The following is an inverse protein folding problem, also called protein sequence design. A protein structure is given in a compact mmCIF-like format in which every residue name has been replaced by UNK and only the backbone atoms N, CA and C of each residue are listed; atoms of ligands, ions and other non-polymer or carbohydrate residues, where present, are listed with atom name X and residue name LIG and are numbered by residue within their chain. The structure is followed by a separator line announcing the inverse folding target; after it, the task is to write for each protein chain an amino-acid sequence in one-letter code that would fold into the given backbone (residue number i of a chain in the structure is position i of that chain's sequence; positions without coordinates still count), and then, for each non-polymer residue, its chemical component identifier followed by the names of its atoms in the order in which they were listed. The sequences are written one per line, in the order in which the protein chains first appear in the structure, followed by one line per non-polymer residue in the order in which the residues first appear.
data_IF_191313588867
#
_entry.id   IF_191313588867
#
_cell.length_a   1.000
_cell.length_b   1.000
_cell.length_c   1.000
_cell.angle_alpha   90.00
_cell.angle_beta   90.00
_cell.angle_gamma   90.00
#
_symmetry.space_group_name_H-M   'P 1'
#
loop_
_entity.id
_entity.type
_entity.pdbx_description
1 polymer ?
#
# COMPACT_ATOMS: atom_id res chain seq x y z
N UNK A 1 -9.09 -21.98 -0.90
CA UNK A 1 -10.00 -20.77 -0.29
C UNK A 1 -11.36 -20.78 -0.97
N UNK A 2 -12.60 -21.17 -0.27
CA UNK A 2 -13.85 -21.69 -0.75
C UNK A 2 -14.81 -20.48 -1.23
N UNK A 3 -14.91 -19.42 -0.28
CA UNK A 3 -15.62 -18.40 -0.18
C UNK A 3 -15.28 -17.23 0.28
N UNK A 4 -15.08 -16.18 0.04
CA UNK A 4 -14.70 -14.74 0.78
C UNK A 4 -15.83 -13.90 1.03
N UNK A 5 -15.72 -13.74 2.47
CA UNK A 5 -17.33 -12.77 2.89
C UNK A 5 -16.68 -11.08 2.93
N UNK A 6 -15.75 -10.79 3.20
CA UNK A 6 -15.72 -9.53 2.43
C UNK A 6 -13.88 -8.97 1.72
N UNK A 7 -13.68 -8.11 0.83
CA UNK A 7 -12.56 -7.67 0.39
C UNK A 7 -11.20 -8.88 -0.40
N UNK A 8 -11.21 -8.56 -1.12
CA UNK A 8 -9.90 -9.52 -1.77
C UNK A 8 -8.69 -9.92 -1.61
N UNK A 9 -8.25 -11.11 -1.47
CA UNK A 9 -7.03 -11.76 -1.10
C UNK A 9 -5.84 -11.36 -2.02
N UNK A 10 -4.80 -10.73 -1.45
CA UNK A 10 -3.79 -11.05 -2.59
C UNK A 10 -2.40 -11.07 -1.95
N UNK A 11 -1.24 -11.77 -3.13
CA UNK A 11 -0.08 -12.02 -2.27
C UNK A 11 0.68 -10.79 -1.79
N UNK A 12 1.41 -11.34 -0.15
CA UNK A 12 1.60 -10.42 0.77
C UNK A 12 1.13 -10.31 2.12
N UNK A 13 -0.14 -10.49 1.83
CA UNK A 13 -0.92 -10.68 2.81
C UNK A 13 -0.84 -11.59 4.14
N UNK A 14 -0.39 -11.33 5.03
CA UNK A 14 -0.72 -11.99 6.62
C UNK A 14 -1.44 -12.61 6.79
N UNK A 15 -2.48 -13.88 6.95
CA UNK A 15 -3.36 -14.87 7.16
C UNK A 15 -3.58 -14.96 9.05
N UNK A 16 -4.48 -14.99 9.37
CA UNK A 16 -4.61 -15.35 10.29
C UNK A 16 -5.73 -16.45 10.48
N UNK A 17 -6.14 -17.35 12.07
CA UNK A 17 -6.64 -18.17 11.87
C UNK A 17 -7.01 -19.18 12.57
N UNK A 18 -7.92 -20.10 13.58
CA UNK A 18 -7.73 -21.27 13.94
C UNK A 18 -6.81 -22.41 13.41
N UNK A 19 -5.84 -22.12 14.36
CA UNK A 19 -4.54 -23.43 13.97
C UNK A 19 -3.61 -22.90 12.85
N UNK A 20 -4.07 -21.81 11.76
CA UNK A 20 -3.11 -21.03 11.41
C UNK A 20 -1.58 -20.53 12.18
N UNK A 21 -0.16 -20.66 11.61
CA UNK A 21 0.67 -20.41 12.58
C UNK A 21 1.29 -19.35 12.21
N UNK A 22 1.11 -18.32 13.15
CA UNK A 22 1.57 -17.32 13.65
C UNK A 22 2.86 -16.98 12.17
N UNK A 23 2.31 -15.18 11.44
CA UNK A 23 3.39 -15.05 10.73
C UNK A 23 3.07 -15.51 8.79
N UNK A 24 2.35 -16.58 8.97
CA UNK A 24 1.77 -16.89 7.62
C UNK A 24 1.34 -16.30 6.87
N UNK A 25 2.04 -15.59 5.91
CA UNK A 25 1.53 -15.23 4.35
C UNK A 25 1.32 -15.87 3.01
N UNK A 26 0.16 -14.94 2.23
CA UNK A 26 0.14 -15.52 1.07
C UNK A 26 1.04 -14.91 0.22
N UNK A 27 1.67 -16.25 -0.69
CA UNK A 27 2.77 -16.19 -1.35
C UNK A 27 2.06 -16.03 -2.66
N UNK A 28 1.50 -16.87 -3.64
CA UNK A 28 0.43 -16.41 -4.65
C UNK A 28 -0.58 -17.73 -4.70
N UNK A 29 -1.75 -16.79 -5.59
CA UNK A 29 -2.53 -17.74 -5.97
C UNK A 29 -2.23 -18.36 -7.07
N UNK A 30 -3.05 -19.61 -7.31
CA UNK A 30 -2.52 -20.59 -8.47
C UNK A 30 -3.69 -20.93 -8.77
N UNK A 31 -4.76 -21.00 -8.53
CA UNK A 31 -6.07 -21.22 -9.22
C UNK A 31 -7.26 -20.23 -8.75
N UNK A 32 -8.29 -19.96 -9.95
CA UNK A 32 -9.53 -19.09 -9.58
C UNK A 32 -9.33 -17.66 -10.15
N UNK A 33 -10.33 -16.85 -9.70
CA UNK A 33 -10.57 -15.29 -9.78
C UNK A 33 -9.66 -14.93 -8.98
N UNK A 34 -8.73 -14.05 -9.44
CA UNK A 34 -7.64 -12.83 -9.51
C UNK A 34 -8.40 -12.12 -7.42
N UNK A 35 -7.60 -12.41 -6.77
CA UNK A 35 -8.12 -12.10 -5.46
C UNK A 35 -9.23 -12.79 -5.08
N UNK A 36 -10.12 -13.99 -5.50
CA UNK A 36 -11.07 -14.39 -5.00
C UNK A 36 -11.23 -15.76 -4.59
N UNK A 37 -12.08 -16.54 -4.56
CA UNK A 37 -11.82 -17.72 -4.23
C UNK A 37 -11.01 -18.72 -5.01
N UNK A 38 -10.39 -19.84 -4.90
CA UNK A 38 -9.68 -20.22 -5.18
C UNK A 38 -8.46 -20.79 -4.23
N UNK A 39 -7.10 -21.49 -4.86
CA UNK A 39 -6.13 -22.31 -4.09
C UNK A 39 -5.08 -21.04 -3.89
N UNK A 40 -4.29 -21.37 -3.07
CA UNK A 40 -3.53 -20.34 -2.63
C UNK A 40 -2.30 -20.82 -2.07
N UNK A 41 -0.79 -20.54 -2.23
CA UNK A 41 0.33 -21.16 -1.59
C UNK A 41 0.58 -20.13 -0.28
N UNK A 42 1.12 -20.77 0.64
CA UNK A 42 1.45 -19.86 1.55
C UNK A 42 2.27 -20.20 2.17
N UNK A 43 3.11 -19.08 2.93
CA UNK A 43 4.96 -19.15 3.29
C UNK A 43 5.38 -20.36 4.65
N UNK A 44 4.29 -20.83 5.19
CA UNK A 44 4.79 -21.92 5.91
C UNK A 44 3.67 -23.10 5.27
N UNK A 45 4.39 -24.60 5.27
CA UNK A 45 3.69 -25.70 5.09
C UNK A 45 2.92 -25.97 5.96
N UNK A 46 1.22 -26.43 6.08
CA UNK A 46 1.12 -26.71 7.05
C UNK A 46 -0.54 -26.86 6.95
N UNK A 47 -0.80 -27.36 7.71
CA UNK A 47 -2.28 -28.51 7.50
C UNK A 47 -3.23 -28.04 9.05
N UNK A 48 -4.23 -27.40 8.62
CA UNK A 48 -5.75 -26.93 9.39
C UNK A 48 -7.04 -26.73 8.88
N UNK A 49 -7.95 -27.23 9.75
CA UNK A 49 -8.83 -27.82 10.01
C UNK A 49 -9.75 -26.94 9.04
N UNK A 50 -10.58 -26.45 8.43
CA UNK A 50 -11.56 -25.52 7.73
C UNK A 50 -12.02 -24.84 8.91
N UNK A 51 -11.88 -23.27 8.25
CA UNK A 51 -11.80 -22.42 9.42
C UNK A 51 -11.39 -21.05 8.59
N UNK A 52 -12.37 -19.99 9.18
CA UNK A 52 -12.30 -18.79 8.89
C UNK A 52 -10.91 -18.06 8.76
N UNK A 53 -10.19 -17.48 7.97
CA UNK A 53 -9.00 -17.19 7.80
C UNK A 53 -9.43 -15.40 7.25
N UNK A 54 -8.17 -13.87 8.29
CA UNK A 54 -8.29 -13.39 7.62
C UNK A 54 -7.44 -12.66 7.27
N UNK A 55 -7.12 -12.20 5.83
CA UNK A 55 -6.12 -11.69 5.80
C UNK A 55 -5.79 -10.00 5.64
N UNK A 56 -4.62 -9.80 6.07
CA UNK A 56 -4.11 -8.46 6.59
C UNK A 56 -2.89 -7.81 5.58
N UNK A 57 -3.23 -6.75 5.25
CA UNK A 57 -2.05 -6.03 4.34
C UNK A 57 -0.80 -5.53 5.02
N UNK A 58 0.11 -6.09 5.13
CA UNK A 58 1.77 -5.17 5.79
C UNK A 58 1.77 -4.09 4.94
N UNK A 59 1.84 -3.18 4.06
CA UNK A 59 1.71 -2.19 3.58
C UNK A 59 2.79 -1.45 4.22
N UNK A 60 3.98 -2.08 4.87
CA UNK A 60 5.30 -1.31 5.56
C UNK A 60 6.47 -1.86 4.83
N UNK A 61 7.23 -0.79 4.67
CA UNK A 61 8.57 -0.82 4.09
C UNK A 61 9.52 -0.70 5.48
N UNK A 62 10.31 -1.80 5.82
CA UNK A 62 11.26 -1.87 6.35
C UNK A 62 12.74 -2.00 5.97
N UNK A 63 13.44 -1.70 6.61
CA UNK A 63 14.75 -1.40 6.35
C UNK A 63 15.50 -2.28 7.19
N UNK A 64 16.82 -2.93 7.67
CA UNK A 64 17.72 -3.92 7.63
C UNK A 64 18.91 -2.81 8.48
N UNK A 65 19.28 -1.64 7.69
CA UNK A 65 20.49 -1.20 8.08
C UNK A 65 19.89 0.86 8.46
N UNK A 66 20.60 0.83 9.80
CA UNK A 66 20.09 2.08 10.66
C UNK A 66 20.90 3.15 9.39
N UNK A 67 20.13 4.05 9.23
CA UNK A 67 20.69 5.28 8.20
C UNK A 67 19.72 6.29 8.29
N UNK A 68 19.48 7.96 7.26
CA UNK A 68 18.76 8.33 6.80
C UNK A 68 18.00 7.63 5.52
N UNK A 69 17.22 7.75 5.22
CA UNK A 69 16.23 7.41 4.17
C UNK A 69 15.70 8.24 3.05
N UNK A 70 16.07 8.05 2.36
CA UNK A 70 14.95 9.30 0.71
C UNK A 70 13.67 8.20 0.64
N UNK A 71 12.84 8.29 1.19
CA UNK A 71 11.22 7.95 1.00
C UNK A 71 10.36 8.84 -0.05
N UNK A 72 10.57 7.83 -1.25
CA UNK A 72 9.42 8.81 -2.48
C UNK A 72 8.33 7.94 -2.71
N UNK A 73 7.24 8.58 -3.34
CA UNK A 73 5.87 8.36 -3.86
C UNK A 73 5.25 8.52 -4.35
N UNK A 74 4.41 8.08 -5.35
CA UNK A 74 3.60 8.40 -6.54
C UNK A 74 2.28 8.25 -6.01
N UNK A 75 1.63 9.05 -6.35
CA UNK A 75 -0.22 8.33 -5.56
C UNK A 75 -1.48 8.84 -6.98
N UNK A 76 -2.18 8.04 -7.81
CA UNK A 76 -3.27 8.09 -8.85
C UNK A 76 -4.53 8.64 -7.65
N UNK A 77 -4.82 9.54 -7.64
CA UNK A 77 -6.29 10.12 -6.98
C UNK A 77 -7.12 10.23 -8.46
N UNK A 78 -8.29 9.93 -7.91
CA UNK A 78 -9.39 10.39 -9.03
C UNK A 78 -10.86 10.62 -8.10
N UNK A 79 -11.02 11.22 -8.18
CA UNK A 79 -12.41 12.14 -7.75
C UNK A 79 -13.74 12.22 -9.13
N UNK A 80 -14.66 11.48 -7.98
CA UNK A 80 -16.26 11.06 -9.09
C UNK A 80 -16.79 12.10 -8.84
N UNK A 81 -16.91 13.39 -7.42
CA UNK A 81 -17.58 14.29 -7.38
C UNK A 81 -17.71 15.34 -8.07
N UNK A 82 -18.83 16.18 -8.01
CA UNK A 82 -19.06 17.84 -8.82
C UNK A 82 -17.98 18.81 -7.86
N UNK A 83 -17.38 18.43 -7.15
CA UNK A 83 -16.45 19.48 -6.12
C UNK A 83 -15.36 18.82 -5.83
N UNK A 84 -14.41 20.03 -5.44
CA UNK A 84 -12.97 19.61 -4.94
C UNK A 84 -12.96 19.79 -4.27
N UNK A 85 -11.89 18.05 -3.67
CA UNK A 85 -11.76 17.50 -2.03
C UNK A 85 -10.58 17.68 -1.97
N UNK A 86 -10.24 17.66 -0.69
CA UNK A 86 -9.13 17.74 -0.23
C UNK A 86 -8.20 16.28 0.18
N UNK A 87 -7.08 15.48 0.08
CA UNK A 87 -6.57 14.32 0.73
C UNK A 87 -5.21 14.79 0.70
N UNK A 88 -4.98 14.49 2.07
CA UNK A 88 -3.75 14.25 2.68
C UNK A 88 -3.54 12.97 2.38
N UNK A 89 -1.44 13.08 2.46
CA UNK A 89 -1.01 11.96 2.85
C UNK A 89 0.47 12.48 3.00
N UNK A 90 0.98 11.14 3.87
CA UNK A 90 1.84 11.25 5.57
C UNK A 90 2.63 10.02 5.51
N UNK A 91 3.90 10.10 6.43
CA UNK A 91 4.51 8.97 6.81
C UNK A 91 4.25 8.55 8.20
N UNK A 92 3.96 7.34 8.43
CA UNK A 92 4.20 6.55 9.95
C UNK A 92 5.17 6.00 10.09
N UNK A 93 5.95 6.01 11.04
CA UNK A 93 7.03 5.02 11.90
C UNK A 93 6.54 4.33 12.78
N UNK A 94 6.65 3.05 12.56
CA UNK A 94 6.90 1.89 13.97
C UNK A 94 5.07 2.51 14.74
N UNK A 95 4.44 2.89 13.74
CA UNK A 95 3.09 2.70 14.47
C UNK A 95 3.09 4.04 14.42
N UNK A 96 3.72 5.12 14.76
CA UNK A 96 3.42 6.38 14.69
C UNK A 96 4.05 7.99 14.01
N UNK A 97 3.11 8.81 13.72
CA UNK A 97 2.94 9.66 12.72
C UNK A 97 4.10 10.75 12.62
N UNK A 98 5.18 10.65 11.29
CA UNK A 98 6.65 11.41 11.63
C UNK A 98 5.67 12.65 11.72
N UNK A 99 6.12 13.26 12.82
CA UNK A 99 5.82 15.05 12.61
C UNK A 99 6.29 15.99 10.85
N UNK A 100 5.56 16.74 10.69
CA UNK A 100 6.14 17.80 9.41
C UNK A 100 5.93 16.78 8.22
N UNK A 101 5.84 15.61 8.42
CA UNK A 101 5.87 14.96 6.73
C UNK A 101 4.34 15.00 6.10
N UNK A 102 2.95 15.28 6.76
CA UNK A 102 1.79 15.77 6.06
C UNK A 102 1.75 16.21 4.64
N UNK A 103 1.36 15.90 3.55
CA UNK A 103 1.11 16.54 2.69
C UNK A 103 -0.35 16.98 2.05
N UNK A 104 -1.01 17.83 1.73
CA UNK A 104 -2.33 18.15 1.37
C UNK A 104 -1.94 18.22 -0.26
N UNK A 105 -3.27 17.61 -0.44
CA UNK A 105 -3.65 17.63 -2.21
C UNK A 105 -4.65 18.05 -2.55
N UNK A 106 -5.63 19.31 -3.06
CA UNK A 106 -7.07 19.42 -3.81
C UNK A 106 -7.15 18.83 -4.93
N UNK A 107 -7.82 17.23 -5.07
CA UNK A 107 -8.22 17.11 -6.31
C UNK A 107 -9.45 17.39 -7.14
N UNK A 108 -8.64 18.00 -8.53
CA UNK A 108 -9.97 18.08 -9.07
C UNK A 108 -11.43 17.91 -9.21
N UNK A 109 -12.37 18.24 -9.64
CA UNK A 109 -13.80 17.85 -9.32
C UNK A 109 -14.15 17.46 -10.82
N UNK A 110 -14.55 16.55 -10.71
CA UNK A 110 -15.43 15.76 -12.77
C UNK A 110 -16.26 17.18 -12.79
N UNK A 111 -15.90 17.03 -14.15
CA UNK A 111 -16.05 17.95 -15.33
C UNK A 111 -16.23 17.42 -16.66
N UNK A 112 -17.27 17.69 -17.24
CA UNK A 112 -17.96 17.38 -18.11
C UNK A 112 -17.68 15.79 -18.24
N UNK A 113 -18.57 15.12 -17.48
CA UNK A 113 -18.34 13.72 -17.78
C UNK A 113 -17.46 12.73 -17.35
N UNK A 114 -15.93 13.64 -16.84
CA UNK A 114 -14.49 13.42 -17.03
C UNK A 114 -14.40 13.46 -15.13
N UNK A 115 -14.39 12.33 -14.70
CA UNK A 115 -13.58 12.31 -13.50
C UNK A 115 -12.36 13.38 -13.57
N UNK A 116 -12.23 13.93 -11.80
CA UNK A 116 -11.40 14.52 -11.99
C UNK A 116 -10.12 13.79 -11.18
N UNK A 117 -8.80 13.77 -11.59
CA UNK A 117 -7.42 13.17 -11.56
C UNK A 117 -6.41 14.22 -10.99
N UNK A 118 -5.21 13.47 -10.24
CA UNK A 118 -4.15 14.44 -9.83
C UNK A 118 -3.24 13.06 -9.19
N UNK A 119 -1.93 13.00 -9.71
CA UNK A 119 -0.44 12.63 -8.80
C UNK A 119 -0.18 13.02 -7.82
N UNK A 120 -0.49 13.30 -6.99
CA UNK A 120 0.21 13.55 -5.87
C UNK A 120 1.69 12.79 -5.23
N UNK A 121 2.53 13.93 -5.08
CA UNK A 121 4.18 12.56 -5.38
C UNK A 121 5.01 13.92 -4.25
N UNK A 122 5.85 13.30 -3.87
CA UNK A 122 6.92 13.79 -2.77
C UNK A 122 7.97 13.23 -2.61
N UNK A 123 8.61 13.44 -1.63
CA UNK A 123 9.94 12.92 -1.65
C UNK A 123 10.39 13.32 -0.50
N UNK A 124 10.23 12.89 0.71
CA UNK A 124 11.15 13.05 2.29
C UNK A 124 12.37 11.97 2.78
N UNK A 125 12.79 12.67 3.57
CA UNK A 125 14.05 12.19 4.42
C UNK A 125 13.52 11.16 5.35
N UNK A 126 14.00 10.65 6.07
CA UNK A 126 13.12 9.63 7.48
C UNK A 126 14.81 9.08 8.17
N UNK A 127 14.86 9.91 8.98
CA UNK A 127 16.02 8.42 9.51
C UNK A 127 15.35 7.05 10.43
N UNK A 128 16.02 6.21 10.14
CA UNK A 128 15.26 4.92 10.48
C UNK A 128 16.96 4.11 10.97
N UNK A 129 16.05 3.65 12.32
CA UNK A 129 16.79 2.46 12.87
C UNK A 129 16.87 1.31 12.25
N UNK A 130 17.95 0.20 12.38
CA UNK A 130 17.32 -1.04 11.73
C UNK A 130 16.49 -1.89 12.25
N UNK A 131 15.74 -2.71 11.51
CA UNK A 131 14.29 -3.08 11.77
C UNK A 131 13.11 -2.01 12.04
N UNK A 132 13.18 -0.85 12.06
CA UNK A 132 12.30 0.50 11.89
C UNK A 132 11.59 0.27 10.36
N UNK A 133 10.15 0.45 10.50
CA UNK A 133 9.19 0.19 9.26
C UNK A 133 9.01 1.76 9.04
N UNK A 134 8.21 2.02 7.57
CA UNK A 134 7.79 3.06 7.54
C UNK A 134 6.26 2.85 6.67
N UNK A 135 4.82 3.68 6.83
CA UNK A 135 3.95 3.31 6.22
C UNK A 135 3.48 4.67 5.50
N UNK A 136 3.42 4.52 3.64
CA UNK A 136 2.95 5.63 3.63
C UNK A 136 1.27 5.81 3.92
N UNK A 137 0.45 6.60 4.79
CA UNK A 137 -0.88 7.18 5.28
C UNK A 137 -1.14 7.98 4.54
N UNK A 138 -2.71 7.82 4.27
CA UNK A 138 -3.74 8.74 3.55
C UNK A 138 -5.00 9.04 4.06
N UNK A 139 -5.53 10.23 3.98
CA UNK A 139 -7.29 10.63 4.32
C UNK A 139 -7.70 11.01 2.93
N UNK A 140 -9.10 11.38 3.53
CA UNK A 140 -9.83 12.30 2.31
C UNK A 140 -10.54 12.54 3.17
N UNK A 141 -11.18 13.98 2.50
CA UNK A 141 -12.33 14.72 2.93
C UNK A 141 -13.80 14.33 2.62
N UNK A 142 -13.80 13.62 1.45
CA UNK A 142 -14.66 13.03 1.11
C UNK A 142 -14.74 11.51 0.13
N UNK A 143 -15.90 10.21 0.24
CA UNK A 143 -15.55 8.96 -0.14
C UNK A 143 -15.75 9.25 -1.68
N UNK A 144 -15.74 10.14 -2.66
CA UNK A 144 -15.91 10.10 -3.91
C UNK A 144 -14.31 10.22 -4.45
N UNK A 145 -13.46 10.21 -3.35
CA UNK A 145 -11.64 10.56 -3.74
C UNK A 145 -11.25 9.47 -3.51
N UNK A 146 -10.75 8.44 -4.40
CA UNK A 146 -10.26 7.10 -4.51
C UNK A 146 -8.87 6.93 -4.53
N UNK A 147 -7.68 6.49 -4.57
CA UNK A 147 -7.17 6.06 -5.43
C UNK A 147 -7.05 4.75 -6.07
N UNK A 148 -6.41 5.47 -7.32
CA UNK A 148 -7.16 4.44 -8.51
C UNK A 148 -6.01 3.87 -9.21
N UNK A 149 -6.61 2.27 -9.40
CA UNK A 149 -5.58 0.96 -10.83
C UNK A 149 -6.47 1.77 -11.91
N UNK A 150 -5.56 1.96 -12.66
CA UNK A 150 -5.97 1.63 -14.02
C UNK A 150 -5.48 0.58 -14.93
N UNK A 151 -6.14 -0.61 -15.65
CA UNK A 151 -5.94 -1.94 -16.02
C UNK A 151 -4.98 -1.81 -17.39
N UNK A 152 -4.43 -2.08 -18.00
CA UNK A 152 -4.04 -2.09 -19.10
C UNK A 152 -5.06 -1.80 -20.38
N UNK A 153 -4.60 -0.86 -21.20
CA UNK A 153 -5.62 -0.36 -22.58
C UNK A 153 -5.31 -0.96 -23.84
N UNK A 154 -6.17 -1.20 -24.91
CA UNK A 154 -6.14 -1.83 -26.37
C UNK A 154 -6.04 -0.44 -27.00
N UNK A 155 -6.73 0.85 -26.31
CA UNK A 155 -6.93 1.90 -27.42
C UNK A 155 -6.49 3.08 -27.33
N UNK A 156 -5.34 3.44 -27.54
CA UNK A 156 -4.20 2.85 -27.73
C UNK A 156 -3.44 2.00 -26.80
N UNK A 157 -2.53 0.66 -27.11
CA UNK A 157 -2.01 -0.03 -26.69
C UNK A 157 -1.21 0.65 -25.33
N UNK A 158 -1.34 0.23 -24.19
CA UNK A 158 -0.60 1.02 -23.28
C UNK A 158 -0.57 0.03 -21.58
N UNK A 159 -0.11 0.28 -20.73
CA UNK A 159 0.78 -0.85 -19.62
C UNK A 159 -0.49 -0.23 -18.39
N UNK A 160 -0.71 -1.21 -17.60
CA UNK A 160 -1.47 -0.76 -16.36
C UNK A 160 -0.86 0.69 -16.03
N UNK A 161 -2.14 1.27 -15.25
CA UNK A 161 -1.06 2.72 -14.49
C UNK A 161 -1.29 2.19 -12.74
N UNK A 162 -0.16 1.80 -12.16
CA UNK A 162 -0.40 1.42 -10.82
C UNK A 162 -1.06 2.75 -9.83
N UNK A 163 -1.66 2.20 -8.52
CA UNK A 163 -2.21 3.18 -8.14
C UNK A 163 -1.27 3.59 -7.09
N UNK A 164 -0.10 3.40 -6.69
CA UNK A 164 0.69 3.72 -5.82
C UNK A 164 1.95 3.17 -6.32
N UNK A 165 2.81 4.36 -6.49
CA UNK A 165 4.56 3.89 -6.49
C UNK A 165 5.44 3.89 -5.28
N UNK A 166 5.96 3.25 -4.28
CA UNK A 166 6.65 3.85 -3.05
C UNK A 166 8.07 2.91 -3.50
N UNK A 167 8.93 4.37 -2.82
CA UNK A 167 10.51 3.82 -3.58
C UNK A 167 10.92 4.08 -2.09
N UNK A 168 11.99 3.26 -1.59
CA UNK A 168 12.67 3.77 -0.38
C UNK A 168 14.33 3.32 -0.57
N UNK A 169 15.19 4.52 -0.30
CA UNK A 169 16.44 3.88 -1.05
C UNK A 169 17.46 4.75 0.06
N UNK A 170 18.50 3.94 0.89
CA UNK A 170 19.19 4.85 1.80
C UNK A 170 20.17 5.64 1.64
N UNK A 171 20.04 6.50 1.58
CA UNK A 171 20.68 7.92 1.29
C UNK A 171 22.08 8.05 1.92
N UNK A 172 21.95 7.97 3.77
CA UNK A 172 23.62 7.95 4.01
C UNK A 172 22.98 7.19 5.54
N UNK A 173 24.17 6.59 5.88
CA UNK A 173 24.68 5.82 7.42
C UNK A 173 25.71 7.02 8.00
N UNK A 174 25.06 6.55 9.37
CA UNK A 174 25.27 7.52 10.69
C UNK A 174 27.18 7.20 10.33
N UNK A 175 27.60 8.19 10.17
CA UNK A 175 29.06 8.21 10.16
C UNK A 175 29.88 7.76 11.78
N UNK A 176 30.35 6.61 11.84
CA UNK A 176 31.16 6.18 13.41
C UNK A 176 32.31 7.24 12.94
N UNK A 177 31.71 8.11 14.05
CA UNK A 177 33.04 9.38 14.69
C UNK A 177 33.61 8.27 15.59
N UNK A 178 34.38 7.89 15.14
CA UNK A 178 35.44 7.00 15.57
C UNK A 178 35.85 7.81 16.87
N UNK A 179 35.77 7.46 18.40
CA UNK A 179 36.37 8.34 19.29
C UNK A 179 38.06 7.33 18.96
#
# INVERSE_FOLDING_TARGET
VTAITSGPIYPGMVITGTGVTAGTYIVSQTTGTDGSTGDYVVSVLQTVASTTITGTCKSKLQVETAGTYNVQFSVQFVNTSASIHDTDIWLRKNGTDVPDSNSQFSIPNRHGGIDGHLIGALNLFVDLAANDYVELMWATTDTSTTIQYIGPQTSPVRPATPSAIVTISLASVPSNQGV
#
